data_IF_269078607910
#
_entry.id   IF_269078607910
#
_cell.length_a   1.000
_cell.length_b   1.000
_cell.length_c   1.000
_cell.angle_alpha   90.00
_cell.angle_beta   90.00
_cell.angle_gamma   90.00
#
_symmetry.space_group_name_H-M   'P 1'
#
loop_
_entity.id
_entity.type
_entity.pdbx_description
1 polymer ?
#
# COMPACT_ATOMS: atom_id res chain seq x y z
N UNK A 1 -17.65 -12.45 -3.82
CA UNK A 1 -17.36 -11.12 -3.35
C UNK A 1 -15.51 -10.62 -3.27
N UNK A 2 -14.83 -11.59 -2.73
CA UNK A 2 -13.59 -10.79 -2.73
C UNK A 2 -12.78 -10.07 -3.73
N UNK A 3 -12.86 -10.35 -5.24
CA UNK A 3 -12.72 -9.53 -6.33
C UNK A 3 -13.14 -8.33 -6.21
N UNK A 4 -14.62 -8.00 -5.97
CA UNK A 4 -15.29 -6.52 -6.09
C UNK A 4 -14.69 -5.83 -4.91
N UNK A 5 -14.66 -6.54 -3.54
CA UNK A 5 -13.22 -5.79 -2.75
C UNK A 5 -12.28 -5.26 -3.44
N UNK A 6 -11.33 -6.48 -3.90
CA UNK A 6 -10.07 -6.13 -4.18
C UNK A 6 -10.05 -4.80 -5.53
N UNK A 7 -11.16 -4.71 -6.18
CA UNK A 7 -11.44 -3.56 -6.99
C UNK A 7 -11.55 -2.53 -6.28
N UNK A 8 -12.79 -2.52 -5.22
CA UNK A 8 -12.95 -1.27 -4.71
C UNK A 8 -11.76 -0.66 -4.03
N UNK A 9 -10.56 -1.32 -3.14
CA UNK A 9 -9.61 -1.12 -2.82
C UNK A 9 -8.71 -0.43 -3.43
N UNK A 10 -8.45 -0.91 -4.88
CA UNK A 10 -7.76 0.08 -5.71
C UNK A 10 -8.40 1.12 -5.93
N UNK A 11 -10.12 1.62 -6.49
CA UNK A 11 -10.56 2.44 -6.44
C UNK A 11 -10.39 3.21 -5.31
N UNK A 12 -10.45 3.09 -4.20
CA UNK A 12 -10.03 4.19 -3.14
C UNK A 12 -8.64 4.51 -2.78
N UNK A 13 -7.41 3.41 -3.36
CA UNK A 13 -6.19 3.37 -3.21
C UNK A 13 -5.38 4.96 -4.41
N UNK A 14 -6.11 4.44 -4.86
CA UNK A 14 -6.61 5.60 -6.29
C UNK A 14 -6.90 7.01 -6.16
N UNK A 15 -8.46 6.87 -5.50
CA UNK A 15 -9.00 7.93 -4.71
C UNK A 15 -8.08 9.00 -3.79
N UNK A 16 -7.07 8.14 -3.03
CA UNK A 16 -6.47 8.83 -2.01
C UNK A 16 -5.21 9.41 -2.62
N UNK A 17 -4.44 8.66 -3.19
CA UNK A 17 -3.63 9.87 -4.61
C UNK A 17 -4.23 10.84 -5.23
N UNK A 18 -5.43 10.84 -5.60
CA UNK A 18 -5.67 12.02 -6.22
C UNK A 18 -5.80 12.71 -4.92
N UNK A 19 -6.68 12.57 -3.97
CA UNK A 19 -6.64 13.52 -3.25
C UNK A 19 -5.76 14.25 -2.84
N UNK A 20 -4.46 12.90 -2.41
CA UNK A 20 -3.00 13.88 -1.70
C UNK A 20 -2.79 14.81 -2.67
N UNK A 21 -2.55 14.22 -4.19
CA UNK A 21 -2.11 15.40 -5.52
C UNK A 21 -2.65 16.82 -5.28
N UNK A 22 -3.83 16.64 -5.21
CA UNK A 22 -4.67 17.61 -5.38
C UNK A 22 -4.87 19.02 -4.07
N UNK A 23 -4.66 18.33 -3.16
CA UNK A 23 -4.91 19.09 -1.68
C UNK A 23 -3.56 19.26 -0.80
N UNK A 24 -2.57 18.16 -0.95
CA UNK A 24 -1.16 18.82 0.17
C UNK A 24 -0.07 18.40 -0.91
N UNK A 25 0.15 20.45 -0.08
CA UNK A 25 1.09 21.47 -1.51
C UNK A 25 2.29 21.78 -0.11
N UNK A 26 1.82 21.63 0.59
CA UNK A 26 2.81 22.54 1.58
C UNK A 26 3.00 21.54 3.01
N UNK A 27 2.15 20.78 3.20
CA UNK A 27 2.66 20.16 4.23
C UNK A 27 3.55 19.30 3.48
N UNK A 28 4.35 18.50 5.10
CA UNK A 28 5.17 17.85 5.12
C UNK A 28 4.52 16.43 4.73
N UNK A 29 5.12 15.57 3.79
CA UNK A 29 4.38 14.30 3.79
C UNK A 29 4.49 13.32 4.99
N UNK A 30 5.83 13.02 5.80
CA UNK A 30 5.11 12.37 6.76
C UNK A 30 4.12 12.40 7.76
N UNK A 31 4.26 14.22 8.16
CA UNK A 31 3.12 14.74 8.92
C UNK A 31 1.81 14.16 8.19
N UNK A 32 1.66 14.32 6.91
CA UNK A 32 0.37 13.95 6.75
C UNK A 32 -0.16 12.72 6.73
N UNK A 33 1.11 11.80 6.71
CA UNK A 33 0.92 10.36 6.42
C UNK A 33 0.25 10.24 7.92
N UNK A 34 0.61 10.56 8.63
CA UNK A 34 0.31 10.20 10.21
C UNK A 34 -0.70 10.89 10.74
N UNK A 35 -1.11 12.33 10.33
CA UNK A 35 -2.36 12.80 10.57
C UNK A 35 -3.40 11.70 9.89
N UNK A 36 -2.98 11.54 8.62
CA UNK A 36 -4.26 10.63 7.73
C UNK A 36 -4.65 9.38 8.51
N UNK A 37 -3.44 8.66 9.27
CA UNK A 37 -3.61 7.53 10.03
C UNK A 37 -4.79 7.58 10.90
N UNK A 38 -3.91 8.54 11.40
CA UNK A 38 -5.28 9.32 12.88
C UNK A 38 -6.91 8.63 12.16
N UNK A 39 -6.94 9.25 10.96
CA UNK A 39 -8.82 9.30 10.20
C UNK A 39 -8.44 8.13 9.96
N UNK A 40 -7.88 6.88 9.54
CA UNK A 40 -7.93 5.85 9.02
C UNK A 40 -8.19 4.96 10.23
N UNK A 41 -7.20 5.30 11.17
CA UNK A 41 -8.04 4.30 12.51
C UNK A 41 -9.35 4.72 13.16
N UNK A 42 -9.81 6.01 13.40
CA UNK A 42 -11.12 6.30 13.99
C UNK A 42 -11.95 5.94 12.41
N UNK A 43 -11.86 5.59 11.29
CA UNK A 43 -12.93 5.47 10.49
C UNK A 43 -12.96 3.91 10.71
N UNK A 44 -11.37 2.67 10.84
CA UNK A 44 -11.80 1.60 10.52
C UNK A 44 -12.66 1.08 12.29
N UNK A 45 -12.38 1.58 13.12
CA UNK A 45 -13.03 1.57 14.47
C UNK A 45 -14.89 2.09 14.79
N UNK A 46 -14.87 2.99 13.53
CA UNK A 46 -16.69 2.90 13.42
C UNK A 46 -16.66 2.14 12.55
N UNK A 47 -15.96 1.23 11.42
CA UNK A 47 -16.48 0.08 11.17
C UNK A 47 -16.86 -1.23 11.88
N UNK A 48 -15.67 -1.28 12.61
CA UNK A 48 -15.84 -2.46 13.82
C UNK A 48 -17.01 -2.21 14.70
N UNK A 49 -17.67 -0.66 15.14
CA UNK A 49 -19.31 -0.98 15.66
C UNK A 49 -20.25 -1.07 14.87
N UNK A 50 -20.26 -0.45 13.90
CA UNK A 50 -21.26 -0.48 12.66
C UNK A 50 -21.81 -2.74 12.43
N UNK A 51 -20.29 -3.12 12.08
CA UNK A 51 -20.11 -4.45 11.49
C UNK A 51 -20.55 -5.25 13.11
N UNK A 52 -20.50 -4.69 14.37
CA UNK A 52 -20.55 -5.38 15.50
C UNK A 52 -19.38 -6.65 16.22
N UNK A 53 -18.50 -6.19 15.60
CA UNK A 53 -17.46 -6.99 15.81
C UNK A 53 -16.60 -6.68 17.02
N UNK A 54 -17.07 -5.47 17.82
CA UNK A 54 -16.03 -5.01 18.90
C UNK A 54 -16.54 -6.36 20.14
N UNK A 55 -17.68 -6.79 20.46
CA UNK A 55 -17.51 -7.90 21.40
C UNK A 55 -16.86 -9.22 20.43
N UNK A 56 -15.82 -9.96 19.87
CA UNK A 56 -15.19 -10.35 19.43
C UNK A 56 -13.66 -10.35 20.08
N UNK A 57 -12.98 -8.85 20.41
CA UNK A 57 -11.98 -8.90 20.66
C UNK A 57 -11.28 -9.62 21.86
N UNK A 58 -12.17 -9.73 22.78
CA UNK A 58 -11.86 -10.73 23.94
C UNK A 58 -11.11 -12.49 22.95
N UNK A 59 -12.40 -12.33 22.10
CA UNK A 59 -12.10 -13.83 21.94
C UNK A 59 -10.82 -14.30 20.73
N UNK A 60 -9.91 -12.57 19.97
CA UNK A 60 -8.89 -13.47 19.32
C UNK A 60 -7.84 -14.12 19.66
N UNK A 61 -7.26 -15.04 19.06
CA UNK A 61 -6.39 -16.00 19.45
C UNK A 61 -5.24 -14.86 19.49
N UNK A 62 -4.27 -15.56 20.67
CA UNK A 62 -2.93 -14.72 20.66
C UNK A 62 -2.08 -14.89 19.36
N UNK A 63 -1.65 -16.02 18.88
CA UNK A 63 -1.57 -16.06 17.64
C UNK A 63 -1.68 -15.00 16.53
N UNK A 64 -2.87 -14.84 16.01
CA UNK A 64 -3.45 -13.59 15.22
C UNK A 64 -3.03 -12.47 16.03
N UNK A 65 -3.56 -12.09 17.09
CA UNK A 65 -3.09 -10.89 17.29
C UNK A 65 -1.36 -10.68 17.41
N UNK A 66 -0.69 -11.34 17.33
CA UNK A 66 0.93 -11.43 16.80
C UNK A 66 0.83 -11.08 15.80
N UNK A 67 0.88 -11.94 14.97
CA UNK A 67 0.91 -11.82 13.35
C UNK A 67 0.01 -10.91 12.66
N UNK A 68 -1.42 -9.63 13.46
CA UNK A 68 -1.59 -8.69 13.07
C UNK A 68 -0.59 -7.14 13.44
N UNK A 69 -0.23 -7.44 14.72
CA UNK A 69 1.00 -6.59 15.39
C UNK A 69 2.07 -6.53 14.04
N UNK A 70 2.37 -8.23 14.16
CA UNK A 70 3.80 -7.95 13.18
C UNK A 70 3.36 -7.55 11.91
N UNK A 71 2.48 -7.09 11.21
CA UNK A 71 1.81 -7.06 9.77
C UNK A 71 1.82 -5.62 10.18
N UNK A 72 1.60 -4.96 11.05
CA UNK A 72 1.58 -3.30 10.96
C UNK A 72 3.27 -2.87 11.57
N UNK A 73 3.62 -3.59 12.26
CA UNK A 73 5.81 -2.84 12.44
C UNK A 73 5.36 -3.45 10.86
N UNK A 74 5.63 -4.48 10.11
CA UNK A 74 6.19 -4.48 9.27
C UNK A 74 5.82 -3.44 7.93
N UNK A 75 4.84 -3.11 7.98
CA UNK A 75 4.22 -1.37 7.02
C UNK A 75 4.89 -0.23 7.66
N UNK A 76 5.07 -0.17 8.65
CA UNK A 76 5.76 0.64 9.05
C UNK A 76 7.42 0.65 8.84
N UNK A 77 8.07 -0.33 9.36
CA UNK A 77 9.12 -0.85 9.06
C UNK A 77 9.53 -0.71 7.22
N UNK A 78 8.60 -0.71 6.56
CA UNK A 78 9.02 -0.78 5.41
C UNK A 78 8.76 0.97 4.94
N UNK A 79 8.19 1.65 5.76
CA UNK A 79 8.27 3.31 5.31
C UNK A 79 9.44 3.40 5.77
N UNK A 80 10.26 3.06 7.07
CA UNK A 80 11.09 3.84 7.33
C UNK A 80 12.01 3.60 6.37
N UNK A 81 12.35 2.47 6.12
CA UNK A 81 13.40 1.88 4.88
C UNK A 81 13.26 2.61 3.47
N UNK A 82 12.16 3.02 2.93
CA UNK A 82 11.65 3.38 1.79
C UNK A 82 12.23 4.67 2.17
N UNK A 83 11.95 5.70 2.70
CA UNK A 83 12.59 7.41 2.62
C UNK A 83 13.78 6.90 3.12
N UNK A 84 13.82 6.35 3.94
CA UNK A 84 15.63 6.48 4.46
C UNK A 84 16.68 5.93 2.79
N UNK A 85 16.11 4.73 2.25
CA UNK A 85 16.68 4.92 0.85
C UNK A 85 16.34 5.97 -0.18
N UNK A 86 15.42 6.92 -0.20
CA UNK A 86 15.05 7.96 -0.70
C UNK A 86 15.76 9.03 -0.45
N UNK A 87 16.26 9.25 0.39
CA UNK A 87 17.28 10.03 1.22
C UNK A 87 18.50 9.82 0.63
N UNK A 88 19.12 8.70 0.18
CA UNK A 88 20.40 8.27 -0.04
C UNK A 88 20.52 8.36 -1.49
N UNK A 89 19.61 8.58 -2.09
CA UNK A 89 19.69 7.53 -3.94
C UNK A 89 18.14 8.18 -4.59
N UNK A 90 18.42 8.33 -5.81
CA UNK A 90 17.49 8.95 -6.77
C UNK A 90 16.35 7.65 -6.95
N UNK A 91 15.27 8.52 -6.34
CA UNK A 91 13.87 8.28 -6.64
C UNK A 91 13.78 7.04 -7.77
N UNK A 92 14.47 7.06 -9.11
CA UNK A 92 13.91 5.90 -10.28
C UNK A 92 15.33 5.22 -9.66
N UNK A 93 15.72 4.84 -8.89
CA UNK A 93 16.66 3.42 -8.34
C UNK A 93 15.66 2.80 -7.36
N UNK A 94 15.24 3.51 -6.58
CA UNK A 94 14.75 3.11 -4.82
C UNK A 94 13.15 2.62 -5.60
N UNK A 95 12.45 3.79 -6.35
CA UNK A 95 11.03 3.15 -6.15
C UNK A 95 10.64 1.41 -7.19
N UNK A 96 11.94 1.10 -8.48
CA UNK A 96 11.82 -0.03 -8.68
C UNK A 96 11.68 -1.35 -7.63
N UNK A 97 12.79 -1.20 -7.06
CA UNK A 97 13.25 -2.21 -5.67
C UNK A 97 11.84 -2.31 -4.46
N UNK A 98 11.33 -0.69 -4.53
CA UNK A 98 9.95 -1.09 -3.79
C UNK A 98 8.53 -1.71 -4.25
N UNK A 99 8.60 -1.51 -5.35
CA UNK A 99 7.57 -1.86 -6.59
C UNK A 99 7.26 -3.48 -6.71
N UNK A 100 9.16 -4.02 -6.65
CA UNK A 100 9.01 -5.33 -6.44
C UNK A 100 8.39 -6.23 -5.39
N UNK A 101 7.99 -5.69 -4.70
CA UNK A 101 7.29 -6.45 -3.11
C UNK A 101 6.17 -6.85 -3.37
N UNK A 102 5.42 -6.42 -4.39
CA UNK A 102 4.01 -7.12 -5.25
C UNK A 102 5.06 -8.63 -5.77
N UNK A 103 5.85 -8.63 -6.56
CA UNK A 103 6.62 -9.92 -7.19
C UNK A 103 6.72 -10.64 -5.82
N UNK A 104 7.28 -10.28 -4.95
CA UNK A 104 7.93 -10.90 -3.73
C UNK A 104 6.58 -11.61 -2.76
N UNK A 105 5.37 -10.65 -3.08
CA UNK A 105 4.08 -10.91 -2.05
C UNK A 105 3.44 -12.25 -2.97
N UNK A 106 3.49 -11.95 -4.39
CA UNK A 106 2.72 -13.02 -5.30
C UNK A 106 3.70 -14.69 -5.26
N UNK A 107 4.97 -14.10 -4.90
CA UNK A 107 5.79 -16.13 -4.84
C UNK A 107 5.68 -16.09 -3.56
N UNK A 108 5.77 -15.56 -2.66
CA UNK A 108 5.22 -15.96 -1.18
C UNK A 108 4.09 -16.53 -0.76
N UNK A 109 2.67 -15.99 -1.81
CA UNK A 109 1.59 -16.58 -1.22
C UNK A 109 0.95 -18.16 -2.17
N UNK A 110 2.32 -18.05 -2.97
CA UNK A 110 2.30 -19.64 -3.82
C UNK A 110 3.22 -20.31 -2.73
N UNK A 111 4.34 -20.09 -2.01
CA UNK A 111 5.18 -20.84 -1.61
C UNK A 111 4.08 -21.13 -0.42
N UNK A 112 3.81 -19.98 0.49
CA UNK A 112 3.54 -20.11 1.81
C UNK A 112 2.12 -20.70 2.07
N UNK A 113 1.21 -20.21 1.21
CA UNK A 113 -0.30 -20.51 1.21
C UNK A 113 -0.88 -21.67 -0.11
N UNK A 114 0.34 -22.00 -0.57
CA UNK A 114 0.20 -23.72 -1.33
C UNK A 114 -0.83 -22.86 -2.51
N UNK A 115 -1.17 -21.78 -3.04
CA UNK A 115 -1.70 -20.76 -4.11
C UNK A 115 -1.38 -21.57 -5.58
N UNK A 116 -1.36 -22.82 -5.79
CA UNK A 116 -0.95 -23.06 -6.96
C UNK A 116 -1.75 -24.05 -7.96
N UNK A 117 -2.85 -22.96 -7.33
CA UNK A 117 -3.75 -23.26 -8.78
C UNK A 117 -3.77 -22.14 -10.00
N UNK A 118 -3.37 -22.93 -10.92
CA UNK A 118 -3.33 -22.42 -12.55
C UNK A 118 -1.84 -21.68 -12.23
N UNK A 119 -0.52 -22.42 -11.78
CA UNK A 119 0.79 -21.80 -11.28
C UNK A 119 1.22 -20.78 -13.02
N UNK A 120 1.33 -21.77 -13.89
CA UNK A 120 1.53 -20.91 -14.89
C UNK A 120 1.36 -19.35 -15.26
N UNK A 121 -0.41 -19.36 -14.86
CA UNK A 121 -0.76 -17.84 -15.30
C UNK A 121 -0.27 -16.89 -14.11
N UNK A 122 -0.20 -17.43 -13.12
CA UNK A 122 0.31 -16.28 -11.87
C UNK A 122 1.87 -16.06 -11.84
N UNK A 123 3.00 -17.23 -12.73
CA UNK A 123 4.19 -16.66 -12.97
C UNK A 123 3.75 -15.66 -13.50
N UNK A 124 3.55 -15.97 -15.10
CA UNK A 124 3.85 -15.36 -16.52
C UNK A 124 3.13 -13.75 -15.97
N UNK A 125 2.02 -13.75 -15.72
CA UNK A 125 1.16 -12.64 -14.46
C UNK A 125 2.02 -11.80 -13.94
N UNK A 126 2.74 -12.29 -13.17
CA UNK A 126 3.55 -11.79 -12.05
C UNK A 126 5.30 -11.28 -12.79
N UNK A 127 5.33 -12.07 -13.99
CA UNK A 127 6.04 -12.05 -15.00
C UNK A 127 6.16 -10.08 -15.73
N UNK A 128 4.56 -10.18 -16.48
CA UNK A 128 4.35 -9.02 -16.95
C UNK A 128 3.96 -7.94 -15.77
N UNK A 129 3.49 -8.01 -14.47
CA UNK A 129 3.43 -7.12 -13.58
C UNK A 129 4.56 -6.85 -13.80
N UNK A 130 5.66 -7.52 -13.28
CA UNK A 130 7.27 -6.86 -12.84
C UNK A 130 7.67 -5.95 -14.47
N UNK A 131 7.65 -6.86 -15.72
CA UNK A 131 7.82 -5.68 -16.72
C UNK A 131 7.13 -4.72 -16.88
N UNK A 132 6.26 -4.18 -16.41
CA UNK A 132 5.31 -3.10 -16.62
C UNK A 132 5.70 -2.02 -15.73
N UNK A 133 5.60 -2.25 -14.66
CA UNK A 133 5.93 -1.57 -13.40
C UNK A 133 7.86 -1.04 -13.67
N UNK A 134 8.60 -1.79 -14.20
CA UNK A 134 10.05 -1.64 -14.36
C UNK A 134 9.40 -0.49 -15.52
N UNK A 135 8.97 -0.53 -16.73
CA UNK A 135 8.45 0.07 -17.76
C UNK A 135 7.98 2.04 -17.77
N UNK A 136 7.24 1.72 -16.44
CA UNK A 136 6.30 2.70 -15.88
C UNK A 136 7.15 3.45 -15.05
N UNK A 137 8.74 3.55 -14.93
CA UNK A 137 9.46 4.13 -13.95
C UNK A 137 10.29 5.10 -15.02
N UNK A 138 9.83 6.31 -15.13
CA UNK A 138 10.40 7.63 -15.86
C UNK A 138 11.84 7.72 -15.37
N UNK A 139 12.77 8.07 -15.83
CA UNK A 139 13.97 8.25 -15.52
C UNK A 139 13.81 10.47 -15.55
N UNK A 140 13.59 10.54 -14.40
CA UNK A 140 13.68 12.05 -14.80
C UNK A 140 15.15 12.18 -14.57
N UNK A 141 15.89 13.21 -15.14
CA UNK A 141 17.02 13.86 -15.14
C UNK A 141 17.23 15.24 -14.12
N UNK A 142 17.21 14.17 -12.89
CA UNK A 142 17.71 15.06 -11.95
C UNK A 142 19.11 14.71 -11.85
N UNK A 143 19.76 16.24 -11.62
CA UNK A 143 21.62 15.75 -11.38
C UNK A 143 21.60 15.03 -10.54
N UNK A 144 22.90 14.35 -10.45
CA UNK A 144 22.99 13.16 -9.46
C UNK A 144 23.10 13.73 -8.01
N UNK A 145 22.43 12.81 -7.38
CA UNK A 145 22.45 13.07 -5.57
C UNK A 145 24.06 11.80 -5.95
N UNK A 146 25.12 12.20 -4.94
CA UNK A 146 26.16 11.50 -4.91
C UNK A 146 25.39 9.94 -4.03
N UNK A 147 25.54 9.03 -4.69
CA UNK A 147 25.02 7.82 -3.96
C UNK A 147 25.90 7.26 -3.07
N UNK A 148 24.43 7.50 -2.22
CA UNK A 148 25.55 6.99 -0.62
C UNK A 148 25.46 5.52 -0.78
N UNK A 149 27.05 4.64 -0.16
CA UNK A 149 26.66 3.53 0.62
C UNK A 149 25.78 2.85 1.35
N UNK A 150 24.98 1.82 0.63
CA UNK A 150 23.90 1.03 1.47
C UNK A 150 22.91 1.28 1.09
N UNK A 151 22.68 2.51 0.50
CA UNK A 151 20.73 2.61 0.05
C UNK A 151 19.96 1.34 -0.71
N UNK A 152 20.77 0.53 -1.33
CA UNK A 152 20.30 -0.68 -1.57
C UNK A 152 19.71 -1.47 -0.83
N UNK A 153 20.11 -1.93 0.29
CA UNK A 153 19.89 -2.74 1.64
C UNK A 153 18.33 -2.09 2.07
N UNK A 154 18.05 -0.79 2.04
CA UNK A 154 17.13 0.26 2.38
C UNK A 154 16.31 -0.38 1.48
N UNK A 155 16.06 -0.15 0.18
CA UNK A 155 15.37 -0.04 -0.64
C UNK A 155 14.89 -1.88 -0.60
N UNK A 156 16.18 -3.29 -0.93
CA UNK A 156 15.22 -3.89 -0.67
C UNK A 156 14.92 -4.53 0.60
N UNK A 157 15.32 -3.74 1.82
CA UNK A 157 14.48 -4.15 3.00
C UNK A 157 13.26 -3.74 3.00
N UNK A 158 12.91 -2.46 2.28
CA UNK A 158 11.35 -1.80 2.12
C UNK A 158 10.60 -3.07 1.60
N UNK A 159 11.11 -3.36 0.50
CA UNK A 159 10.12 -4.54 -0.26
C UNK A 159 10.05 -5.67 0.61
N UNK A 160 10.77 -6.03 0.86
CA UNK A 160 10.70 -7.22 2.26
C UNK A 160 9.21 -7.35 3.20
N UNK A 161 9.84 -5.85 3.74
CA UNK A 161 8.68 -5.55 4.55
C UNK A 161 7.55 -5.15 4.16
N UNK A 162 7.39 -4.46 2.73
CA UNK A 162 5.86 -4.20 2.26
C UNK A 162 5.26 -5.94 1.86
N UNK A 163 6.01 -6.69 1.27
CA UNK A 163 5.70 -8.36 1.11
C UNK A 163 5.16 -8.81 2.16
N UNK A 164 5.99 -8.78 3.59
CA UNK A 164 5.73 -9.27 4.83
C UNK A 164 4.44 -8.96 5.42
N UNK A 165 4.04 -7.45 5.33
CA UNK A 165 2.82 -6.75 5.26
C UNK A 165 1.18 -7.39 5.15
N UNK A 166 1.04 -7.88 3.53
CA UNK A 166 0.04 -8.50 3.00
C UNK A 166 0.13 -9.95 4.54
N UNK A 167 1.40 -10.72 3.94
CA UNK A 167 1.60 -12.49 3.95
C UNK A 167 0.92 -12.20 5.70
N UNK A 168 1.98 -11.46 6.49
CA UNK A 168 1.85 -11.06 8.09
C UNK A 168 -0.35 -11.12 7.71
N UNK A 169 -0.35 -10.51 7.53
CA UNK A 169 -1.73 -10.19 7.53
C UNK A 169 -2.65 -11.31 7.43
N UNK A 170 -2.65 -11.89 5.98
CA UNK A 170 -3.24 -12.99 5.55
C UNK A 170 -3.47 -13.97 6.93
N UNK A 171 -2.37 -14.01 8.03
CA UNK A 171 -2.12 -15.30 8.95
C UNK A 171 -2.84 -14.33 10.27
N UNK A 172 -2.88 -13.10 10.35
CA UNK A 172 -3.17 -12.73 11.18
C UNK A 172 -4.76 -12.61 11.70
N UNK A 173 -5.28 -11.99 9.90
CA UNK A 173 -6.97 -11.93 10.37
C UNK A 173 -7.67 -13.41 9.89
N UNK A 174 -6.90 -14.56 9.93
CA UNK A 174 -7.65 -16.22 9.65
C UNK A 174 -8.46 -15.93 11.52
N UNK A 175 -9.72 -16.04 11.43
CA UNK A 175 -10.23 -16.50 12.32
C UNK A 175 -10.63 -14.89 13.56
N UNK A 176 -10.08 -13.80 12.66
CA UNK A 176 -10.50 -12.64 13.43
C UNK A 176 -11.31 -12.32 12.05
N UNK A 177 -12.46 -10.77 12.35
CA UNK A 177 -13.55 -10.22 11.37
C UNK A 177 -12.69 -9.02 10.88
N UNK A 178 -12.44 -9.07 9.67
CA UNK A 178 -11.37 -8.68 8.78
C UNK A 178 -11.27 -6.86 8.75
N UNK A 179 -12.25 -6.12 9.67
CA UNK A 179 -11.88 -4.77 9.84
C UNK A 179 -11.71 -4.57 11.43
N UNK A 180 -11.92 -5.19 12.39
CA UNK A 180 -11.30 -5.74 13.75
C UNK A 180 -9.99 -5.62 13.61
N UNK A 181 -9.38 -7.13 12.51
CA UNK A 181 -8.19 -7.17 12.29
C UNK A 181 -7.58 -5.95 11.54
N UNK A 182 -8.21 -4.98 10.24
CA UNK A 182 -7.24 -3.84 10.08
C UNK A 182 -7.45 -2.49 11.24
N UNK A 183 -8.48 -2.66 12.23
CA UNK A 183 -8.50 -1.83 13.07
C UNK A 183 -7.19 -1.85 14.06
N UNK A 184 -7.08 -3.04 14.55
CA UNK A 184 -5.84 -3.86 15.43
C UNK A 184 -4.73 -3.08 14.89
N UNK A 185 -4.07 -3.90 13.24
CA UNK A 185 -2.93 -3.40 12.74
C UNK A 185 -2.88 -2.07 12.54
N UNK A 186 -4.01 -1.20 12.18
CA UNK A 186 -3.91 0.38 11.81
C UNK A 186 -3.06 0.87 13.48
N UNK A 187 -3.73 0.32 14.78
CA UNK A 187 -3.11 1.10 15.98
C UNK A 187 -1.79 1.18 15.73
N UNK A 188 -0.94 0.12 15.17
CA UNK A 188 0.59 -0.32 15.20
C UNK A 188 1.04 0.83 14.39
N UNK A 189 0.56 0.84 13.06
CA UNK A 189 0.94 1.60 12.30
C UNK A 189 0.69 3.37 12.11
N UNK A 190 0.16 3.92 12.86
CA UNK A 190 -0.46 5.07 14.03
C UNK A 190 0.76 5.33 14.56
N UNK A 191 1.35 3.77 15.45
CA UNK A 191 2.09 4.73 16.57
C UNK A 191 3.21 4.35 15.65
N UNK A 192 3.48 3.74 14.95
CA UNK A 192 5.11 4.18 13.93
C UNK A 192 4.93 5.18 12.71
N UNK A 193 3.99 5.54 12.36
CA UNK A 193 3.93 6.93 11.74
C UNK A 193 4.50 8.08 12.86
N UNK A 194 3.63 8.13 13.86
CA UNK A 194 3.88 9.47 14.81
C UNK A 194 5.66 9.08 15.54
N UNK A 195 5.79 7.74 15.50
CA UNK A 195 7.03 7.97 16.04
C UNK A 195 8.21 8.33 14.99
N UNK A 196 8.30 8.26 13.57
CA UNK A 196 8.62 8.85 12.61
C UNK A 196 8.91 10.35 12.41
N UNK A 197 7.58 11.20 13.02
CA UNK A 197 7.40 12.84 13.15
C UNK A 197 8.43 12.86 14.32
N UNK A 198 8.09 12.89 15.18
CA UNK A 198 8.82 12.79 16.69
C UNK A 198 10.38 12.61 16.42
N UNK A 199 10.85 11.21 15.92
CA UNK A 199 11.96 11.30 15.77
C UNK A 199 12.40 12.02 14.73
N UNK A 200 12.30 12.61 13.84
CA UNK A 200 12.59 13.43 12.98
C UNK A 200 12.36 14.89 13.07
N UNK A 201 11.74 15.00 14.42
CA UNK A 201 11.65 16.44 14.92
C UNK A 201 10.51 17.35 14.08
N UNK A 202 9.59 16.66 13.44
CA UNK A 202 8.84 17.72 12.75
C UNK A 202 7.18 17.55 13.47
N UNK A 203 7.13 17.70 14.58
CA UNK A 203 5.88 17.85 15.08
C UNK A 203 5.82 19.37 15.28
N UNK A 204 6.98 20.00 14.90
CA UNK A 204 6.78 21.44 15.57
C UNK A 204 6.07 22.10 14.26
N UNK A 205 5.99 21.60 13.09
CA UNK A 205 5.50 21.79 12.10
C UNK A 205 3.76 22.04 11.88
N UNK A 206 3.26 20.76 12.32
CA UNK A 206 1.97 20.30 12.69
C UNK A 206 0.90 21.35 12.77
N UNK A 207 1.12 22.59 13.49
CA UNK A 207 0.38 23.94 13.94
C UNK A 207 0.28 24.79 12.19
N UNK A 208 1.24 24.04 11.45
CA UNK A 208 1.78 24.85 9.77
C UNK A 208 0.67 24.97 8.95
N UNK A 209 -0.43 23.64 8.96
CA UNK A 209 -0.74 23.14 8.56
C UNK A 209 -2.22 23.78 8.00
N UNK A 210 -2.81 23.78 6.63
CA UNK A 210 -3.31 24.84 6.68
C UNK A 210 -5.12 23.80 6.55
N UNK A 211 -6.00 25.24 6.50
CA UNK A 211 -7.44 24.02 6.92
C UNK A 211 -7.98 23.62 5.79
N UNK A 212 -7.63 24.40 4.56
CA UNK A 212 -7.67 23.69 3.18
C UNK A 212 -6.99 21.93 3.31
N UNK A 213 -5.86 21.98 3.61
CA UNK A 213 -4.97 20.72 3.46
C UNK A 213 -5.43 19.36 4.32
N UNK A 214 -5.85 20.34 5.62
CA UNK A 214 -6.41 19.33 6.28
C UNK A 214 -7.42 18.73 6.03
N UNK A 215 -8.52 19.18 5.15
CA UNK A 215 -10.01 18.90 4.90
C UNK A 215 -8.90 17.73 4.18
N UNK A 216 -8.29 17.87 2.93
CA UNK A 216 -8.17 16.73 1.65
C UNK A 216 -7.07 15.97 2.41
N UNK A 217 -6.10 16.09 3.93
CA UNK A 217 -5.56 14.73 4.16
C UNK A 217 -6.77 14.13 4.69
N UNK A 218 -7.82 14.66 5.48
CA UNK A 218 -8.87 13.71 6.26
C UNK A 218 -9.79 12.98 5.33
N UNK A 219 -9.93 13.61 4.04
CA UNK A 219 -10.74 12.97 3.14
C UNK A 219 -10.16 11.67 1.94
N UNK A 220 -8.38 12.02 2.16
CA UNK A 220 -7.47 10.92 1.92
C UNK A 220 -7.56 9.70 2.99
N UNK A 221 -7.60 10.43 4.26
CA UNK A 221 -7.45 9.50 5.14
C UNK A 221 -8.99 8.72 5.20
N UNK A 222 -10.09 8.70 4.90
CA UNK A 222 -11.45 8.21 4.59
C UNK A 222 -11.26 7.05 3.42
N UNK A 223 -10.71 7.94 2.24
CA UNK A 223 -10.41 7.06 1.32
C UNK A 223 -9.76 5.56 1.65
N UNK A 224 -8.47 6.13 2.32
CA UNK A 224 -7.13 4.69 2.82
C UNK A 224 -7.70 3.79 3.65
N UNK A 225 -8.87 4.75 4.30
CA UNK A 225 -9.63 3.66 5.38
C UNK A 225 -10.41 2.41 4.60
N UNK A 226 -11.14 3.02 3.70
CA UNK A 226 -11.84 2.30 2.50
C UNK A 226 -11.16 1.22 2.05
N UNK A 227 -10.20 1.95 1.57
CA UNK A 227 -9.18 0.82 0.49
C UNK A 227 -9.17 -0.30 1.30
N UNK A 228 -8.00 0.21 2.68
CA UNK A 228 -7.73 -0.99 3.34
C UNK A 228 -8.76 -2.21 4.15
N UNK A 229 -10.14 -1.50 4.38
CA UNK A 229 -10.69 -2.26 4.77
C UNK A 229 -11.43 -3.04 3.72
N UNK A 230 -11.38 -2.97 2.66
CA UNK A 230 -11.94 -3.65 1.48
C UNK A 230 -10.84 -4.50 0.95
N UNK A 231 -9.79 -3.93 0.81
CA UNK A 231 -7.74 -4.76 0.62
C UNK A 231 -8.00 -6.22 1.67
N UNK A 232 -7.95 -5.88 3.11
CA UNK A 232 -8.14 -7.17 3.59
C UNK A 232 -9.45 -7.53 4.16
N UNK A 233 -10.36 -7.54 3.53
CA UNK A 233 -11.58 -8.34 3.63
C UNK A 233 -10.87 -9.40 2.10
N UNK A 234 -10.54 -8.58 1.52
CA UNK A 234 -10.18 -9.29 -0.06
C UNK A 234 -9.06 -10.69 0.56
N UNK A 235 -8.13 -9.82 0.97
CA UNK A 235 -7.36 -10.71 1.22
C UNK A 235 -7.78 -12.13 2.30
N UNK A 236 -8.48 -11.87 3.14
CA UNK A 236 -8.76 -12.73 4.18
C UNK A 236 -9.63 -13.72 3.67
N UNK A 237 -10.62 -13.60 2.51
CA UNK A 237 -11.56 -14.37 2.14
C UNK A 237 -10.89 -14.81 0.36
N UNK A 238 -10.21 -14.31 -0.36
CA UNK A 238 -9.33 -14.18 -1.81
C UNK A 238 -8.22 -15.02 -1.58
N UNK A 239 -7.60 -15.19 -2.58
CA UNK A 239 -6.19 -16.01 -2.75
C UNK A 239 -5.16 -14.14 -2.93
N UNK A 240 -4.40 -14.44 -2.45
CA UNK A 240 -3.48 -13.28 -2.09
C UNK A 240 -2.80 -13.04 -3.38
N UNK A 241 -2.34 -13.84 -4.01
CA UNK A 241 -1.24 -13.47 -4.82
C UNK A 241 -2.14 -12.99 -6.56
N UNK A 242 -3.56 -12.87 -6.63
CA UNK A 242 -4.50 -12.63 -7.06
C UNK A 242 -4.72 -10.96 -6.48
N UNK A 243 -5.16 -10.73 -5.41
CA UNK A 243 -5.49 -9.40 -4.83
C UNK A 243 -4.52 -8.69 -4.20
N UNK A 244 -3.10 -9.06 -4.03
CA UNK A 244 -2.34 -7.49 -4.20
C UNK A 244 -2.19 -6.95 -5.78
N UNK A 245 -1.58 -8.11 -6.94
CA UNK A 245 -2.30 -7.19 -8.18
C UNK A 245 -3.15 -6.37 -8.15
N UNK A 246 -4.26 -7.08 -7.95
CA UNK A 246 -5.57 -5.54 -8.25
C UNK A 246 -5.72 -4.58 -7.60
N UNK A 247 -5.18 -5.17 -6.40
CA UNK A 247 -5.02 -3.54 -5.76
C UNK A 247 -3.88 -2.58 -6.22
N UNK A 248 -3.02 -2.86 -6.85
CA UNK A 248 -1.90 -2.15 -7.59
C UNK A 248 -2.10 -1.53 -8.77
N UNK A 249 -3.55 -1.99 -9.46
CA UNK A 249 -4.68 -0.96 -10.57
C UNK A 249 -4.79 -0.05 -9.67
N UNK A 250 -4.55 0.18 -8.71
CA UNK A 250 -4.67 1.98 -7.79
C UNK A 250 -4.50 2.88 -9.03
N UNK A 251 -2.69 2.41 -9.65
CA UNK A 251 -2.39 3.50 -10.59
C UNK A 251 -2.87 3.55 -12.12
N UNK A 252 -4.00 2.69 -12.53
CA UNK A 252 -4.85 3.19 -13.50
C UNK A 252 -5.72 4.12 -13.48
N UNK A 253 -6.33 4.25 -12.27
CA UNK A 253 -7.11 5.14 -11.51
C UNK A 253 -6.33 6.52 -11.78
N UNK A 254 -4.99 6.63 -10.83
CA UNK A 254 -4.56 7.79 -10.80
C UNK A 254 -3.74 8.84 -11.92
N UNK A 255 -3.55 7.38 -12.62
CA UNK A 255 -3.15 8.08 -14.05
C UNK A 255 -4.31 8.50 -15.23
N UNK A 256 -5.13 7.94 -14.79
CA UNK A 256 -6.60 8.51 -16.01
C UNK A 256 -6.88 9.71 -15.34
N UNK A 257 -7.09 9.65 -13.83
CA UNK A 257 -7.19 11.18 -13.28
C UNK A 257 -5.87 12.06 -14.12
N UNK A 258 -4.42 12.41 -14.28
CA UNK A 258 -3.98 13.00 -13.98
C UNK A 258 -3.90 13.42 -15.48
N UNK A 259 -4.22 12.20 -16.44
CA UNK A 259 -4.58 12.84 -17.68
C UNK A 259 -5.42 13.73 -18.02
N UNK A 260 -6.30 13.16 -17.35
CA UNK A 260 -7.76 14.43 -17.53
C UNK A 260 -7.71 15.60 -17.08
N UNK A 261 -7.33 15.65 -15.93
CA UNK A 261 -7.63 16.62 -15.30
C UNK A 261 -6.00 17.38 -14.83
N UNK A 262 -5.17 17.32 -14.96
CA UNK A 262 -4.08 17.78 -14.94
C UNK A 262 -2.85 17.91 -16.30
N UNK A 263 -3.71 17.17 -17.37
CA UNK A 263 -3.33 16.97 -18.25
C UNK A 263 -1.90 16.76 -18.33
N UNK A 264 -1.19 15.93 -17.74
CA UNK A 264 -0.10 14.91 -17.84
C UNK A 264 0.04 13.51 -18.75
N UNK A 265 0.30 14.21 -19.83
CA UNK A 265 0.78 13.05 -21.05
C UNK A 265 1.82 11.81 -20.49
N UNK A 266 1.01 10.51 -20.54
CA UNK A 266 1.98 9.44 -20.58
C UNK A 266 3.20 9.40 -21.72
N UNK A 267 4.21 9.05 -21.02
CA UNK A 267 4.98 8.38 -22.04
C UNK A 267 4.93 7.07 -22.83
N UNK A 268 4.80 7.02 -24.23
CA UNK A 268 4.46 5.53 -24.97
C UNK A 268 4.98 4.53 -23.88
N UNK A 269 6.39 4.42 -23.15
CA UNK A 269 6.85 3.07 -22.36
C UNK A 269 6.35 3.05 -21.32
N UNK A 270 5.62 4.19 -20.96
CA UNK A 270 4.65 4.62 -19.57
C UNK A 270 3.54 3.12 -19.66
N UNK A 271 3.13 3.58 -21.15
CA UNK A 271 1.85 2.87 -21.44
C UNK A 271 1.79 1.78 -21.63
N UNK A 272 2.86 1.27 -22.03
CA UNK A 272 2.53 -0.29 -22.55
C UNK A 272 3.04 -0.97 -21.29
N UNK A 273 4.00 -0.38 -20.45
CA UNK A 273 4.28 -0.53 -18.96
C UNK A 273 2.52 -1.15 -18.24
N UNK A 274 2.01 0.22 -18.44
CA UNK A 274 0.55 -0.01 -18.07
C UNK A 274 -0.25 -1.35 -18.15
N UNK A 275 -0.20 -1.24 -19.92
CA UNK A 275 -1.15 -2.35 -20.27
C UNK A 275 -0.39 -3.37 -20.19
N UNK A 276 0.72 -3.71 -19.86
CA UNK A 276 0.58 -4.92 -19.44
C UNK A 276 0.61 -5.45 -18.14
N UNK A 277 0.89 -4.61 -17.02
CA UNK A 277 0.88 -4.88 -15.46
C UNK A 277 -0.82 -5.02 -15.62
N UNK A 278 -1.77 -4.68 -16.65
CA UNK A 278 -2.98 -4.48 -16.57
C UNK A 278 -3.12 -6.28 -16.99
N UNK A 279 -2.82 -5.91 -18.06
CA UNK A 279 -2.93 -7.65 -18.76
C UNK A 279 -2.62 -8.80 -17.99
N UNK A 280 -1.65 -8.87 -16.84
CA UNK A 280 -0.99 -9.36 -16.32
C UNK A 280 -2.18 -9.83 -14.82
N UNK A 281 -2.53 -8.75 -14.32
CA UNK A 281 -3.61 -8.75 -13.06
C UNK A 281 -4.95 -9.18 -13.58
N UNK A 282 -5.39 -8.94 -14.60
CA UNK A 282 -6.76 -9.82 -15.52
C UNK A 282 -6.55 -10.89 -15.93
N UNK A 283 -5.38 -11.32 -16.72
CA UNK A 283 -5.54 -12.81 -16.54
C UNK A 283 -5.04 -13.50 -14.73
N UNK A 284 -4.72 -13.49 -14.05
CA UNK A 284 -4.90 -14.21 -13.37
C UNK A 284 -5.36 -13.48 -12.41
N UNK A 285 -6.48 -12.64 -12.37
CA UNK A 285 -8.52 -12.46 -11.84
C UNK A 285 -9.69 -12.95 -12.66
N UNK A 286 -8.69 -13.48 -13.84
CA UNK A 286 -9.82 -14.26 -14.70
C UNK A 286 -9.54 -15.77 -14.37
N UNK A 287 -8.37 -15.94 -14.79
CA UNK A 287 -8.55 -17.35 -14.47
C UNK A 287 -7.95 -18.01 -13.33
N UNK A 288 -7.58 -17.70 -12.50
CA UNK A 288 -7.12 -18.21 -11.19
C UNK A 288 -8.48 -18.10 -10.17
#
# INVERSE_FOLDING_TARGET
MWIIMAVLSAIFAGLTTILAKCGIKNTDSDIATAVRTIVVLVFSWIMVFVVGSFGTITAIEPKSLLFLILSGLATGLSWICYFKALSMADVNKVVPIDKSSTILTVLLAIVLFGETHNLVVKLVGTVMIAVGVFMMIEKKDVAPQENQRGWMIYAVLSAVFAAATSILAKVGITGVESNLGTAIRTGVVLILAWAIVFGKGKHKNIKGISKNELRFICLSGIATGASWLCYYYAIQNGVVSVVVPIDKMSILITVAFSYIFLKEKLKTKSAIGLALMSMGTLAMAVFV
#
